data_IF_471451690244
#
_entry.id   IF_471451690244
#
_cell.length_a   1.000
_cell.length_b   1.000
_cell.length_c   1.000
_cell.angle_alpha   90.00
_cell.angle_beta   90.00
_cell.angle_gamma   90.00
#
_symmetry.space_group_name_H-M   'P 1'
#
loop_
_entity.id
_entity.type
_entity.pdbx_description
1 polymer ?
#
# COMPACT_ATOMS: atom_id res chain seq x y z
N UNK A 1 -1.67 5.99 22.65
CA UNK A 1 -1.86 5.39 21.59
C UNK A 1 -3.33 4.97 21.25
N UNK A 2 -4.33 4.43 20.49
CA UNK A 2 -5.77 4.19 20.54
C UNK A 2 -6.15 4.22 19.08
N UNK A 3 -7.19 3.10 19.06
CA UNK A 3 -7.37 2.87 17.21
C UNK A 3 -6.53 3.02 16.28
N UNK A 4 -5.37 2.64 16.37
CA UNK A 4 -4.26 2.42 14.92
C UNK A 4 -4.24 1.28 14.97
N UNK A 5 -3.71 1.22 13.18
CA UNK A 5 -3.02 -0.17 13.16
C UNK A 5 -1.26 0.16 13.24
N UNK A 6 -0.89 -0.77 13.14
CA UNK A 6 1.11 -0.47 12.88
C UNK A 6 1.58 -2.15 12.65
N UNK A 7 1.79 -1.96 11.51
CA UNK A 7 2.91 -3.34 10.27
C UNK A 7 4.05 -2.79 10.08
N UNK A 8 4.49 -3.78 9.05
CA UNK A 8 5.83 -3.76 8.48
C UNK A 8 7.05 -3.58 9.09
N UNK A 9 7.10 -3.93 10.48
CA UNK A 9 8.43 -3.25 10.71
C UNK A 9 9.01 -4.94 11.42
N UNK A 10 9.72 -5.37 10.63
CA UNK A 10 10.73 -6.42 10.72
C UNK A 10 10.80 -7.14 12.62
N UNK A 11 11.16 -6.12 13.49
CA UNK A 11 11.82 -6.39 14.53
C UNK A 11 10.88 -6.20 15.97
N UNK A 12 10.78 -4.44 15.30
CA UNK A 12 10.16 -3.25 16.43
C UNK A 12 9.34 -2.50 15.81
N UNK A 13 7.95 -2.36 16.21
CA UNK A 13 7.17 -1.44 16.09
C UNK A 13 7.19 0.00 16.14
N UNK A 14 7.29 -0.37 18.13
CA UNK A 14 7.94 0.85 18.94
C UNK A 14 8.92 0.83 19.35
N UNK A 15 9.80 2.13 19.65
CA UNK A 15 11.06 1.46 20.15
C UNK A 15 11.34 3.10 21.49
N UNK A 16 11.50 2.89 22.26
CA UNK A 16 11.47 4.15 23.18
C UNK A 16 12.93 4.61 23.69
N UNK A 17 13.42 5.30 23.82
CA UNK A 17 14.68 5.69 23.94
C UNK A 17 15.58 5.18 24.88
N UNK A 18 16.07 4.31 25.00
CA UNK A 18 17.17 4.04 25.99
C UNK A 18 18.06 4.83 27.09
N UNK A 19 18.39 6.03 27.05
CA UNK A 19 18.78 7.42 27.49
C UNK A 19 18.02 8.32 27.18
N UNK A 20 18.12 9.40 28.51
CA UNK A 20 17.49 10.90 28.69
C UNK A 20 16.61 10.38 29.58
N UNK A 21 15.87 11.28 29.52
CA UNK A 21 14.06 11.14 30.29
C UNK A 21 13.20 10.17 29.99
N UNK A 22 12.57 9.20 31.02
CA UNK A 22 12.07 7.99 30.71
C UNK A 22 10.89 8.57 29.88
N UNK A 23 10.36 7.40 28.99
CA UNK A 23 8.68 8.06 28.20
C UNK A 23 8.05 6.89 28.61
N UNK A 24 6.61 7.59 28.49
CA UNK A 24 5.46 6.33 28.62
C UNK A 24 4.85 6.01 27.30
N UNK A 25 3.97 4.99 27.29
CA UNK A 25 2.65 5.32 25.97
C UNK A 25 1.78 4.37 26.64
N UNK A 26 0.67 4.01 26.44
CA UNK A 26 -0.79 3.24 26.50
C UNK A 26 -0.65 2.84 25.38
N UNK A 27 -1.52 1.77 24.95
CA UNK A 27 -2.03 1.49 23.91
C UNK A 27 -3.28 0.67 24.03
N UNK A 28 -4.25 0.87 23.35
CA UNK A 28 -5.49 0.07 23.94
C UNK A 28 -6.30 0.46 22.32
N UNK A 29 -7.03 -0.86 21.97
CA UNK A 29 -7.47 -0.52 20.75
C UNK A 29 -7.03 -0.60 19.28
N UNK A 30 -5.99 -1.08 19.24
CA UNK A 30 -4.90 -0.97 18.41
C UNK A 30 -4.65 -2.79 17.60
N UNK A 31 -4.03 -2.18 16.31
CA UNK A 31 -3.81 -3.66 16.07
C UNK A 31 -2.43 -3.65 15.79
N UNK A 32 -1.48 -4.39 16.33
CA UNK A 32 0.28 -4.32 16.24
C UNK A 32 0.53 -5.50 15.82
N UNK A 33 1.18 -5.48 14.47
CA UNK A 33 2.05 -6.65 13.94
C UNK A 33 3.26 -7.51 15.38
N UNK A 34 3.15 -8.16 16.06
CA UNK A 34 3.71 -8.58 17.23
C UNK A 34 3.52 -8.50 17.87
N UNK A 35 2.82 -7.38 18.37
CA UNK A 35 1.66 -7.30 19.59
C UNK A 35 2.84 -6.64 20.59
N UNK A 36 2.31 -7.14 21.68
CA UNK A 36 3.22 -6.60 22.70
C UNK A 36 4.61 -6.96 22.37
N UNK A 37 5.37 -7.70 21.95
CA UNK A 37 6.70 -8.40 21.91
C UNK A 37 7.22 -7.32 21.08
N UNK A 38 6.60 -6.85 20.20
CA UNK A 38 7.06 -6.25 19.01
C UNK A 38 7.64 -4.35 19.68
N UNK A 39 7.24 -4.45 20.70
CA UNK A 39 7.36 -3.14 21.69
C UNK A 39 8.61 -3.07 22.52
N UNK A 40 9.86 -2.47 22.42
CA UNK A 40 10.85 -2.42 22.77
C UNK A 40 10.91 -0.86 23.89
N UNK A 41 10.81 -1.05 25.14
CA UNK A 41 11.00 -0.07 25.90
C UNK A 41 12.51 0.31 26.64
N UNK A 42 13.09 -0.21 26.12
CA UNK A 42 14.91 -0.33 26.56
C UNK A 42 14.76 -0.38 28.41
N UNK A 43 14.12 -1.39 29.13
CA UNK A 43 13.69 -0.42 30.53
C UNK A 43 13.85 1.10 30.77
N UNK A 44 13.88 1.95 29.80
CA UNK A 44 13.68 3.31 30.36
C UNK A 44 12.28 4.10 30.07
N UNK A 45 11.47 4.08 30.34
CA UNK A 45 10.07 3.73 30.15
C UNK A 45 9.25 2.89 30.54
N UNK A 46 7.59 3.62 30.86
CA UNK A 46 6.74 2.66 31.04
C UNK A 46 5.65 2.53 30.12
N UNK A 47 5.02 1.28 29.77
CA UNK A 47 4.20 0.86 28.27
C UNK A 47 2.92 0.10 29.39
N UNK A 48 2.08 0.98 28.85
CA UNK A 48 0.59 0.85 29.34
C UNK A 48 0.13 -0.54 28.58
N UNK A 49 -0.40 -1.30 28.58
CA UNK A 49 -0.85 -2.27 27.56
C UNK A 49 -2.06 -2.56 28.38
N UNK A 50 -3.35 -1.80 27.43
CA UNK A 50 -4.83 -1.87 28.18
C UNK A 50 -5.51 -2.51 26.95
N UNK A 51 -7.22 -2.72 26.96
CA UNK A 51 -7.81 -3.60 26.44
C UNK A 51 -8.19 -3.28 25.12
N UNK A 52 -8.58 -4.64 23.70
CA UNK A 52 -8.99 -4.06 22.70
C UNK A 52 -7.74 -4.21 21.78
N UNK A 53 -6.65 -4.33 22.31
CA UNK A 53 -5.21 -4.50 21.37
C UNK A 53 -5.56 -6.40 20.54
N UNK A 54 -4.83 -6.04 19.20
CA UNK A 54 -4.96 -7.15 18.62
C UNK A 54 -4.21 -7.17 18.16
N UNK A 55 -3.26 -8.67 17.20
CA UNK A 55 -2.26 -9.07 16.63
C UNK A 55 -2.63 -10.04 15.47
N UNK A 56 -3.43 -9.25 14.75
CA UNK A 56 -4.52 -10.04 13.39
C UNK A 56 -4.11 -9.31 12.21
N UNK A 57 -4.11 -10.07 11.01
CA UNK A 57 -3.57 -9.83 9.39
C UNK A 57 -5.01 -8.66 9.27
N UNK A 58 -4.66 -7.07 9.31
CA UNK A 58 -6.15 -6.57 8.98
C UNK A 58 -6.69 -6.43 8.06
N UNK A 59 -6.37 -7.50 6.90
CA UNK A 59 -6.71 -7.57 5.70
C UNK A 59 -7.75 -6.76 5.10
N UNK A 60 -6.66 -6.20 4.46
CA UNK A 60 -6.77 -4.69 3.28
C UNK A 60 -7.00 -4.92 2.01
N UNK A 61 -7.91 -4.45 1.91
CA UNK A 61 -8.43 -4.59 0.43
C UNK A 61 -7.88 -4.35 -0.63
N UNK A 62 -6.87 -5.33 -1.44
CA UNK A 62 -6.06 -5.63 -2.06
C UNK A 62 -6.52 -4.80 -3.24
N UNK A 63 -5.04 -4.58 -3.95
CA UNK A 63 -5.40 -3.71 -5.23
C UNK A 63 -4.60 -2.57 -5.72
N UNK A 64 -4.13 -1.90 -4.98
CA UNK A 64 -3.28 -0.66 -4.46
C UNK A 64 -2.58 -0.40 -3.38
N UNK A 65 -1.39 -0.14 -3.39
CA UNK A 65 0.24 -0.02 -2.35
C UNK A 65 -0.46 0.81 -1.28
N UNK A 66 -1.06 1.64 -1.41
CA UNK A 66 -1.84 2.24 -0.19
C UNK A 66 -3.27 2.00 -0.29
N UNK A 67 -4.23 1.22 -0.17
CA UNK A 67 -4.87 0.83 -0.18
C UNK A 67 -5.44 0.15 1.35
N UNK A 68 -5.67 0.99 2.49
CA UNK A 68 -6.01 0.58 3.41
C UNK A 68 -7.44 0.38 4.27
N UNK A 69 -7.92 0.19 3.03
CA UNK A 69 -9.53 0.01 3.35
C UNK A 69 -9.64 -1.31 4.07
N UNK A 70 -10.35 -1.72 5.15
CA UNK A 70 -10.56 -2.67 5.23
C UNK A 70 -11.84 -3.69 4.48
N UNK A 71 -11.48 -5.00 4.25
CA UNK A 71 -12.26 -5.84 3.88
C UNK A 71 -13.52 -6.20 5.03
N UNK A 72 -14.98 -6.73 4.51
CA UNK A 72 -15.56 -6.90 5.53
C UNK A 72 -15.29 -7.95 6.68
N UNK A 73 -14.20 -8.88 6.33
CA UNK A 73 -14.06 -10.11 6.65
C UNK A 73 -12.99 -9.83 7.69
N UNK A 74 -12.37 -8.35 8.26
CA UNK A 74 -11.00 -7.92 8.66
C UNK A 74 -11.57 -8.34 10.23
N UNK A 75 -10.46 -8.49 11.18
CA UNK A 75 -10.83 -8.28 12.44
C UNK A 75 -10.24 -6.81 13.13
N UNK A 76 -10.44 -6.26 12.04
CA UNK A 76 -10.45 -4.98 12.67
C UNK A 76 -11.66 -3.89 12.50
N UNK A 77 -12.46 -4.37 11.86
CA UNK A 77 -13.54 -3.97 11.67
C UNK A 77 -14.51 -4.14 12.80
N UNK A 78 -15.08 -3.05 13.28
CA UNK A 78 -16.39 -2.82 14.59
C UNK A 78 -14.94 -3.16 15.72
N UNK A 79 -14.22 -2.97 15.44
CA UNK A 79 -13.06 -3.88 16.74
C UNK A 79 -12.25 -2.12 17.72
N UNK A 80 -12.76 -0.97 16.81
CA UNK A 80 -11.99 0.22 17.66
C UNK A 80 -12.44 0.52 18.74
N UNK A 81 -12.47 1.78 19.64
CA UNK A 81 -12.60 2.43 20.85
C UNK A 81 -14.26 2.40 21.00
N UNK A 82 -14.88 1.41 22.01
CA UNK A 82 -16.07 1.80 21.90
C UNK A 82 -16.62 2.86 22.65
N UNK A 83 -15.30 4.21 23.25
CA UNK A 83 -15.70 5.10 23.77
C UNK A 83 -15.31 6.20 22.76
N UNK A 84 -15.51 6.72 22.48
CA UNK A 84 -15.61 7.60 21.02
C UNK A 84 -15.14 9.36 22.17
N UNK A 85 -15.89 9.59 22.88
CA UNK A 85 -15.69 10.69 23.99
C UNK A 85 -14.60 11.36 24.12
N UNK A 86 -14.59 12.72 23.33
CA UNK A 86 -13.13 13.24 23.38
C UNK A 86 -12.37 12.67 21.94
N UNK A 87 -12.71 12.04 21.77
CA UNK A 87 -11.73 11.65 20.43
C UNK A 87 -11.76 12.74 19.24
N UNK A 88 -12.55 13.81 19.22
CA UNK A 88 -12.91 14.70 18.27
C UNK A 88 -12.85 13.98 16.92
N UNK A 89 -13.48 12.67 16.67
CA UNK A 89 -13.59 12.44 15.40
C UNK A 89 -14.62 13.24 14.26
N UNK A 90 -13.83 13.06 13.50
CA UNK A 90 -13.77 13.64 11.97
C UNK A 90 -15.56 13.06 11.70
N UNK A 91 -16.53 13.45 10.82
CA UNK A 91 -17.70 13.09 10.03
C UNK A 91 -17.65 12.22 9.28
N UNK A 92 -16.46 12.10 8.76
CA UNK A 92 -16.22 11.36 8.00
C UNK A 92 -14.63 10.91 7.74
N UNK A 93 -14.67 9.66 7.17
CA UNK A 93 -13.48 8.73 7.69
C UNK A 93 -12.40 9.14 6.03
N UNK A 94 -11.07 8.68 5.77
CA UNK A 94 -10.49 9.16 4.50
C UNK A 94 -10.88 9.26 3.55
N UNK A 95 -12.02 7.74 3.47
CA UNK A 95 -12.74 7.62 1.86
C UNK A 95 -14.30 8.49 1.63
N UNK A 96 -14.39 9.69 2.16
CA UNK A 96 -15.54 10.34 3.06
C UNK A 96 -16.76 9.31 3.02
N UNK A 97 -16.51 8.14 3.69
CA UNK A 97 -17.99 7.61 4.38
C UNK A 97 -17.97 7.98 5.77
N UNK A 98 -19.25 7.64 6.53
CA UNK A 98 -19.26 8.01 7.84
C UNK A 98 -18.31 7.59 8.96
N UNK A 99 -17.35 8.09 9.71
CA UNK A 99 -16.60 7.63 10.80
C UNK A 99 -17.05 6.95 11.48
N UNK A 100 -18.57 6.89 11.95
CA UNK A 100 -18.89 5.75 12.85
C UNK A 100 -19.74 4.99 12.10
N UNK A 101 -19.62 3.49 11.90
CA UNK A 101 -20.49 3.19 10.90
C UNK A 101 -20.80 2.06 11.89
N UNK A 102 -22.40 0.96 11.76
CA UNK A 102 -22.69 0.12 12.99
C UNK A 102 -22.51 0.42 14.19
N UNK A 103 -22.44 1.66 14.39
CA UNK A 103 -22.37 2.02 16.51
C UNK A 103 -20.69 1.88 16.61
N UNK A 104 -19.84 1.28 16.11
CA UNK A 104 -18.21 1.39 16.55
C UNK A 104 -17.24 1.39 15.45
N UNK A 105 -16.78 2.18 15.91
CA UNK A 105 -15.41 2.73 14.99
C UNK A 105 -14.70 1.12 14.38
N UNK A 106 -14.08 1.23 13.44
CA UNK A 106 -13.22 0.35 12.82
C UNK A 106 -11.58 0.82 13.46
N UNK A 107 -10.65 -0.41 13.69
CA UNK A 107 -9.21 0.11 14.21
C UNK A 107 -8.55 0.57 12.55
N UNK A 108 -7.85 1.72 12.76
CA UNK A 108 -7.66 2.77 11.42
C UNK A 108 -8.13 3.62 11.30
N UNK A 109 -7.87 4.04 9.70
CA UNK A 109 -8.32 5.68 9.14
C UNK A 109 -9.70 5.34 8.22
N UNK A 110 -10.12 4.33 8.40
CA UNK A 110 -11.03 3.93 7.15
C UNK A 110 -12.27 2.79 7.64
N UNK A 111 -13.41 3.13 7.30
CA UNK A 111 -14.68 2.41 7.89
C UNK A 111 -14.98 1.36 7.02
N UNK A 112 -15.18 0.51 7.06
CA UNK A 112 -15.48 -0.80 6.52
C UNK A 112 -17.05 -0.40 6.39
N UNK A 113 -18.02 -0.14 4.73
CA UNK A 113 -19.21 0.03 4.56
C UNK A 113 -20.01 -1.03 4.26
N UNK A 114 -19.73 -2.41 4.83
CA UNK A 114 -20.63 -3.92 4.81
C UNK A 114 -21.09 -3.93 3.09
N UNK A 115 -20.24 -3.32 2.16
CA UNK A 115 -20.38 -3.53 0.47
C UNK A 115 -19.61 -5.07 0.32
N UNK A 116 -20.66 -6.13 0.28
CA UNK A 116 -19.74 -7.81 0.25
C UNK A 116 -19.62 -7.08 -1.58
N UNK A 117 -17.94 -7.37 -1.65
CA UNK A 117 -17.32 -7.51 -3.29
C UNK A 117 -17.06 -8.79 -3.11
N UNK A 118 -17.90 -9.29 -3.78
CA UNK A 118 -17.31 -10.85 -4.10
C UNK A 118 -16.38 -11.21 -4.51
N UNK A 119 -15.14 -10.13 -4.98
CA UNK A 119 -13.62 -10.09 -4.95
C UNK A 119 -13.23 -10.26 -3.79
N UNK A 120 -12.76 -11.24 -3.37
CA UNK A 120 -11.65 -11.45 -2.35
C UNK A 120 -10.45 -11.13 -3.03
N UNK A 121 -10.05 -10.18 -2.36
CA UNK A 121 -8.52 -9.39 -2.30
C UNK A 121 -7.64 -10.75 -2.39
N UNK A 122 -7.02 -10.81 -3.22
CA UNK A 122 -6.01 -12.09 -2.79
C UNK A 122 -5.17 -11.65 -1.75
N UNK A 123 -4.97 -12.16 -0.84
CA UNK A 123 -4.34 -11.83 0.49
C UNK A 123 -2.63 -12.14 0.35
N UNK A 124 -2.48 -12.27 -0.54
CA UNK A 124 -0.93 -12.07 -1.13
C UNK A 124 -0.41 -11.05 -1.04
N UNK A 125 -0.16 -9.97 -0.11
CA UNK A 125 0.72 -8.40 0.20
C UNK A 125 2.22 -8.89 -0.08
N UNK A 126 2.20 -9.92 -0.06
CA UNK A 126 3.96 -10.08 -0.28
C UNK A 126 4.52 -9.72 -1.87
N UNK A 127 3.85 -8.82 -2.31
CA UNK A 127 4.14 -8.30 -3.58
C UNK A 127 5.24 -7.11 -3.89
N UNK A 128 6.42 -7.39 -3.48
CA UNK A 128 7.48 -6.66 -3.59
C UNK A 128 7.74 -5.54 -4.73
N UNK A 129 7.03 -6.07 -5.42
CA UNK A 129 6.56 -4.90 -6.74
C UNK A 129 4.90 -4.44 -7.02
N UNK A 130 4.82 -3.13 -7.60
CA UNK A 130 3.48 -3.30 -7.86
C UNK A 130 3.54 -1.91 -9.29
N UNK A 131 3.37 -2.37 -10.14
CA UNK A 131 2.75 -1.63 -11.43
C UNK A 131 1.06 -0.71 -11.28
N UNK A 132 1.68 0.58 -11.16
CA UNK A 132 -0.30 1.48 -11.76
C UNK A 132 -0.38 1.44 -13.15
N UNK A 133 -1.64 1.19 -13.22
CA UNK A 133 -1.97 2.24 -14.21
C UNK A 133 -1.56 3.38 -14.91
N UNK A 134 -0.91 3.13 -16.57
CA UNK A 134 -0.38 4.59 -16.94
C UNK A 134 -1.50 5.61 -16.52
N UNK A 135 -0.57 6.73 -16.53
CA UNK A 135 -1.70 8.16 -16.21
C UNK A 135 -1.29 9.26 -17.49
N UNK A 136 -1.94 9.84 -18.34
CA UNK A 136 -3.71 9.39 -18.63
C UNK A 136 -3.84 8.04 -19.37
N UNK A 137 -4.65 7.56 -19.66
CA UNK A 137 -5.17 6.37 -20.09
C UNK A 137 -6.79 6.49 -20.44
N UNK A 138 -7.10 6.91 -21.82
CA UNK A 138 -6.12 6.91 -23.12
C UNK A 138 -5.21 8.18 -23.04
N UNK A 139 -4.31 7.98 -23.86
CA UNK A 139 -3.27 9.29 -24.02
C UNK A 139 -3.01 9.82 -25.47
N UNK A 140 -2.55 10.39 -25.56
CA UNK A 140 -2.04 10.90 -27.17
C UNK A 140 -0.91 11.35 -27.54
N UNK A 141 -0.38 12.07 -26.37
CA UNK A 141 1.12 12.50 -26.87
C UNK A 141 2.20 11.22 -26.08
N UNK A 142 1.80 11.15 -24.81
CA UNK A 142 2.67 10.55 -23.70
C UNK A 142 1.95 10.16 -22.57
N UNK A 143 2.24 9.33 -21.84
CA UNK A 143 1.78 8.74 -20.70
C UNK A 143 2.97 8.27 -19.65
N UNK A 144 2.52 8.55 -17.94
CA UNK A 144 3.06 8.38 -16.96
C UNK A 144 2.83 6.75 -16.81
N UNK A 145 4.03 6.46 -16.48
CA UNK A 145 3.87 4.85 -16.05
C UNK A 145 4.79 4.81 -14.92
N UNK A 146 4.27 4.32 -13.87
CA UNK A 146 4.39 4.70 -12.39
C UNK A 146 4.70 3.01 -11.73
N UNK A 147 5.56 3.09 -10.96
CA UNK A 147 5.38 1.31 -10.14
C UNK A 147 6.49 1.80 -9.14
N UNK A 148 6.33 0.54 -8.02
CA UNK A 148 6.88 0.62 -6.72
C UNK A 148 7.90 -0.40 -6.75
N UNK A 149 8.91 -0.49 -6.81
CA UNK A 149 10.03 -1.94 -5.97
C UNK A 149 10.33 -1.76 -4.37
N UNK A 150 10.23 -3.22 -3.83
CA UNK A 150 10.63 -3.01 -2.53
C UNK A 150 11.33 -4.27 -2.55
N UNK A 151 12.69 -4.30 -2.43
CA UNK A 151 13.50 -5.16 -1.79
C UNK A 151 14.42 -4.19 -0.95
N UNK A 152 14.90 -4.94 0.10
CA UNK A 152 15.72 -4.57 1.37
C UNK A 152 16.76 -4.60 1.32
N UNK A 153 17.43 -5.84 0.28
CA UNK A 153 19.02 -6.25 0.68
C UNK A 153 19.79 -5.89 -0.70
N UNK A 154 19.05 -5.50 -1.93
CA UNK A 154 19.69 -5.23 -2.77
C UNK A 154 19.59 -4.17 -4.18
N UNK A 155 20.34 -3.68 -4.43
CA UNK A 155 20.23 -3.01 -5.84
C UNK A 155 19.92 -3.95 -6.89
N UNK A 156 18.95 -4.10 -7.52
CA UNK A 156 17.92 -5.28 -8.38
C UNK A 156 18.08 -4.45 -10.26
N UNK A 157 18.35 -4.50 -11.16
CA UNK A 157 18.10 -4.10 -11.96
C UNK A 157 16.20 -4.35 -12.67
N UNK A 158 15.60 -3.58 -13.13
CA UNK A 158 14.42 -3.75 -13.77
C UNK A 158 14.12 -3.70 -15.01
N UNK A 159 13.23 -3.78 -15.83
CA UNK A 159 13.03 -3.68 -16.96
C UNK A 159 11.51 -3.65 -17.45
N UNK A 160 11.11 -2.13 -18.10
CA UNK A 160 10.12 -1.84 -18.61
C UNK A 160 9.50 -1.99 -19.78
N UNK A 161 8.99 -3.04 -20.38
CA UNK A 161 8.70 -3.30 -21.90
C UNK A 161 7.51 -2.92 -22.46
N UNK A 162 7.36 -2.64 -23.60
CA UNK A 162 5.85 -2.07 -24.22
C UNK A 162 6.06 -2.92 -25.75
N UNK A 163 4.65 -3.51 -25.77
CA UNK A 163 5.01 -4.20 -26.83
C UNK A 163 3.23 -4.07 -27.50
N UNK A 164 2.96 -3.94 -28.94
CA UNK A 164 1.51 -4.61 -29.33
C UNK A 164 0.87 -5.41 -29.38
N UNK A 165 0.15 -5.32 -29.50
CA UNK A 165 -1.26 -6.85 -29.62
C UNK A 165 -0.34 -8.40 -30.19
N UNK A 166 0.35 -8.01 -31.28
CA UNK A 166 1.00 -9.41 -31.89
C UNK A 166 2.06 -9.76 -30.62
N UNK A 167 2.44 -9.29 -29.88
CA UNK A 167 3.65 -9.41 -29.20
C UNK A 167 4.89 -8.86 -29.13
N UNK A 168 4.89 -7.81 -30.26
CA UNK A 168 5.96 -7.35 -30.60
C UNK A 168 6.66 -6.42 -30.20
N UNK A 169 7.53 -6.35 -29.57
CA UNK A 169 8.35 -5.18 -28.93
C UNK A 169 8.26 -4.11 -29.16
N UNK A 170 8.21 -3.01 -28.90
CA UNK A 170 7.50 -1.71 -29.40
C UNK A 170 8.58 -0.21 -28.78
N UNK A 171 9.04 -0.68 -27.13
CA UNK A 171 9.90 0.34 -26.76
C UNK A 171 10.75 -0.77 -25.49
N UNK A 172 11.58 -0.50 -24.80
CA UNK A 172 11.78 -0.49 -23.40
C UNK A 172 13.10 0.14 -23.11
N UNK A 173 12.89 0.03 -20.95
CA UNK A 173 13.46 1.08 -20.17
C UNK A 173 13.91 -0.13 -19.39
N UNK A 174 15.01 0.26 -19.51
CA UNK A 174 15.71 -0.49 -17.93
C UNK A 174 16.69 0.57 -17.50
N UNK A 175 16.45 -0.26 -16.11
CA UNK A 175 17.27 1.58 -14.71
C UNK A 175 17.39 0.17 -13.61
N UNK A 176 17.76 0.77 -12.58
CA UNK A 176 18.27 -0.12 -11.61
C UNK A 176 17.61 0.46 -10.37
N UNK A 177 16.91 0.23 -9.45
CA UNK A 177 16.51 0.56 -8.21
C UNK A 177 16.78 0.02 -6.30
N UNK A 178 17.74 1.10 -5.81
CA UNK A 178 18.37 0.41 -4.31
C UNK A 178 18.01 1.27 -3.42
N UNK A 179 16.99 1.68 -3.27
CA UNK A 179 15.89 2.58 -2.00
C UNK A 179 14.83 1.54 -1.82
N UNK A 180 14.28 1.96 -0.72
CA UNK A 180 12.94 1.07 -0.47
C UNK A 180 11.99 2.03 -0.77
N UNK A 181 10.80 1.29 -1.52
CA UNK A 181 9.41 2.17 -1.43
C UNK A 181 9.47 3.05 -3.00
N UNK A 182 10.65 2.99 -3.17
CA UNK A 182 10.81 4.07 -4.44
C UNK A 182 10.06 4.00 -5.64
N UNK A 183 8.88 4.92 -5.78
CA UNK A 183 8.11 5.33 -6.64
C UNK A 183 8.85 5.72 -7.86
N UNK A 184 8.73 4.75 -9.05
CA UNK A 184 10.19 5.10 -9.83
C UNK A 184 8.67 5.61 -11.45
N UNK A 185 9.18 6.85 -12.40
CA UNK A 185 8.37 7.18 -12.64
C UNK A 185 9.11 6.89 -14.10
N UNK A 186 8.51 6.23 -15.38
CA UNK A 186 9.03 6.18 -16.67
C UNK A 186 8.02 6.79 -17.46
N UNK A 187 8.22 7.70 -18.34
CA UNK A 187 7.71 8.55 -19.12
C UNK A 187 7.73 7.97 -20.85
N UNK A 188 6.76 7.74 -21.05
CA UNK A 188 6.65 7.37 -22.59
C UNK A 188 6.02 8.54 -23.54
N UNK A 189 6.37 8.54 -24.79
CA UNK A 189 6.53 9.63 -25.60
C UNK A 189 5.50 8.91 -26.65
N UNK A 190 5.20 7.80 -26.31
CA UNK A 190 4.44 6.48 -27.73
C UNK A 190 5.04 6.87 -28.90
N UNK A 191 7.04 6.54 -28.72
CA UNK A 191 7.53 6.13 -29.71
C UNK A 191 8.26 4.60 -29.64
N UNK A 192 8.78 4.30 -30.70
CA UNK A 192 9.62 2.81 -31.32
C UNK A 192 10.86 3.07 -30.18
N UNK A 193 11.64 2.12 -30.95
CA UNK A 193 13.09 2.33 -30.51
C UNK A 193 14.05 3.20 -31.07
N UNK A 194 12.74 3.11 -32.31
CA UNK A 194 14.21 4.13 -33.41
C UNK A 194 13.56 5.47 -33.29
N UNK A 195 12.46 5.64 -32.20
CA UNK A 195 11.88 7.17 -32.36
C UNK A 195 10.84 7.71 -33.15
N UNK A 196 10.65 6.40 -33.76
CA UNK A 196 8.91 6.98 -34.63
C UNK A 196 7.51 7.06 -34.20
N UNK A 197 6.72 7.57 -33.92
CA UNK A 197 5.59 7.57 -33.32
C UNK A 197 5.39 6.58 -34.14
N UNK A 198 4.46 5.75 -32.97
CA UNK A 198 3.64 4.55 -32.59
C UNK A 198 1.99 4.96 -32.98
N UNK A 199 1.18 4.23 -34.00
CA UNK A 199 -0.15 4.40 -34.26
C UNK A 199 -1.12 4.38 -33.20
N UNK A 200 -2.46 4.88 -32.67
CA UNK A 200 -3.29 4.77 -32.06
C UNK A 200 -3.47 3.31 -31.78
N UNK A 201 -3.91 2.90 -30.94
CA UNK A 201 -3.93 1.31 -30.63
C UNK A 201 -4.36 0.67 -29.05
N UNK A 202 -4.33 -0.59 -28.72
CA UNK A 202 -3.97 -0.91 -27.39
C UNK A 202 -2.48 -1.67 -27.44
N UNK A 203 -2.33 -1.17 -26.15
CA UNK A 203 -0.75 -1.70 -26.30
C UNK A 203 -0.80 -2.69 -24.84
N UNK A 204 0.35 -2.99 -24.49
CA UNK A 204 0.52 -4.09 -23.32
C UNK A 204 2.04 -3.35 -22.78
N UNK A 205 2.32 -2.91 -21.49
CA UNK A 205 3.52 -2.93 -20.66
C UNK A 205 3.67 -3.75 -19.76
N UNK A 206 4.77 -4.17 -19.92
CA UNK A 206 5.17 -4.83 -18.70
C UNK A 206 6.94 -5.39 -17.97
N UNK A 207 7.04 -4.94 -16.78
CA UNK A 207 7.52 -4.29 -15.92
C UNK A 207 8.06 -6.02 -15.15
N UNK A 208 9.05 -6.14 -15.27
CA UNK A 208 9.63 -7.40 -14.90
C UNK A 208 11.07 -6.74 -13.93
N UNK A 209 10.65 -7.08 -12.27
CA UNK A 209 12.05 -6.68 -11.71
C UNK A 209 12.02 -8.36 -10.58
N UNK A 210 13.12 -8.47 -10.23
CA UNK A 210 13.56 -9.73 -9.30
C UNK A 210 12.86 -10.85 -9.66
N UNK A 211 12.81 -11.16 -10.81
CA UNK A 211 12.34 -12.58 -11.96
C UNK A 211 10.79 -12.39 -11.25
N UNK A 212 10.18 -11.36 -11.14
CA UNK A 212 8.65 -11.19 -11.11
C UNK A 212 7.99 -10.37 -12.16
N UNK A 213 7.37 -10.56 -12.68
CA UNK A 213 6.38 -10.05 -14.20
C UNK A 213 4.97 -9.26 -13.52
N UNK A 214 5.31 -8.19 -13.81
CA UNK A 214 3.30 -7.90 -13.83
C UNK A 214 3.18 -6.82 -15.25
N UNK A 215 1.73 -7.09 -15.84
CA UNK A 215 1.89 -6.97 -17.37
C UNK A 215 0.38 -5.60 -17.21
N UNK A 216 0.34 -4.75 -18.02
CA UNK A 216 -0.71 -3.84 -18.06
C UNK A 216 -1.13 -3.34 -19.13
N UNK A 217 -2.25 -2.92 -19.64
CA UNK A 217 -2.47 -2.68 -20.86
C UNK A 217 -3.03 -0.96 -20.90
N UNK A 218 -2.88 -0.47 -21.78
CA UNK A 218 -2.65 0.81 -22.04
C UNK A 218 -3.38 1.58 -23.20
N UNK A 219 -4.04 2.40 -23.67
CA UNK A 219 -4.62 2.73 -25.02
C UNK A 219 -4.04 4.04 -25.47
N UNK A 220 -3.65 4.03 -26.89
CA UNK A 220 -3.15 5.46 -27.58
C UNK A 220 -3.94 6.03 -28.46
N UNK A 221 -4.36 7.14 -28.55
CA UNK A 221 -5.12 7.89 -29.39
C UNK A 221 -4.39 9.03 -29.93
N UNK A 222 -5.41 9.45 -31.03
CA UNK A 222 -4.99 10.12 -31.86
C UNK A 222 -4.50 11.75 -31.29
#
# INVERSE_FOLDING_TARGET
MINIILRNEPDTEIWFSPIGNPCSASIEYCNIEGGIDAINTNNNGTLYWGDGNIDEDPLFVGGDLFSYELTPQSPCVDAGTPDTTGLHLPATDLAGNPRIFNGRIDIGAYECQDTVSIDQPDTSFIHNLYLFQNTPNPFTNETEILFITADYTRVEDYSLSIYNTKGQLIRRFDGRTNEFWVKTKIVWDGTDEQGRQVAPGTYLYKLEYNGQAIVRKMVKVK
#
